data_IF_377651756487
#
_entry.id   IF_377651756487
#
_cell.length_a   1.000
_cell.length_b   1.000
_cell.length_c   1.000
_cell.angle_alpha   90.00
_cell.angle_beta   90.00
_cell.angle_gamma   90.00
#
_symmetry.space_group_name_H-M   'P 1'
#
loop_
_entity.id
_entity.type
_entity.pdbx_description
1 polymer ?
#
# COMPACT_ATOMS: atom_id res chain seq x y z
N UNK A 1 20.85 -12.35 14.67
CA UNK A 1 20.06 -12.93 13.12
C UNK A 1 20.99 -13.86 12.73
N UNK A 2 20.61 -14.83 12.37
CA UNK A 2 20.93 -16.73 12.08
C UNK A 2 20.86 -15.91 10.21
N UNK A 3 21.91 -16.81 9.99
CA UNK A 3 21.70 -16.43 8.36
C UNK A 3 20.79 -17.43 7.52
N UNK A 4 19.47 -16.96 7.12
CA UNK A 4 18.61 -17.70 6.38
C UNK A 4 19.26 -17.84 4.88
N UNK A 5 19.33 -18.87 4.42
CA UNK A 5 19.45 -19.21 2.92
C UNK A 5 18.92 -18.38 2.24
N UNK A 6 18.79 -17.53 1.41
CA UNK A 6 17.87 -16.86 0.77
C UNK A 6 17.31 -17.14 -1.15
N UNK A 7 16.59 -18.30 -0.56
CA UNK A 7 16.28 -18.30 -2.29
C UNK A 7 16.16 -17.27 -3.17
N UNK A 8 16.86 -17.48 -4.75
CA UNK A 8 16.81 -16.98 -5.43
C UNK A 8 15.70 -16.28 -5.41
N UNK A 9 15.60 -14.71 -5.34
CA UNK A 9 14.27 -13.94 -5.66
C UNK A 9 13.76 -14.34 -6.97
N UNK A 10 14.02 -14.06 -8.33
CA UNK A 10 13.95 -14.90 -9.59
C UNK A 10 13.35 -15.96 -9.47
N UNK A 11 14.22 -17.24 -9.09
CA UNK A 11 13.69 -18.48 -8.93
C UNK A 11 11.84 -18.42 -8.46
N UNK A 12 12.01 -18.20 -7.30
CA UNK A 12 10.63 -18.21 -6.27
C UNK A 12 9.97 -16.99 -6.73
N UNK A 13 9.63 -15.86 -7.44
CA UNK A 13 9.07 -15.26 -8.31
C UNK A 13 8.35 -15.68 -9.62
N UNK A 14 9.61 -17.01 -10.19
CA UNK A 14 9.00 -17.37 -11.47
C UNK A 14 8.01 -19.08 -11.10
N UNK A 15 8.58 -19.31 -9.98
CA UNK A 15 7.47 -20.65 -9.79
C UNK A 15 6.16 -20.43 -9.98
N UNK A 16 4.99 -21.15 -10.29
CA UNK A 16 4.08 -21.11 -9.95
C UNK A 16 3.78 -21.52 -8.26
N UNK A 17 2.46 -20.38 -7.75
CA UNK A 17 1.88 -21.07 -6.40
C UNK A 17 1.92 -22.27 -6.50
N UNK A 18 2.05 -23.22 -4.92
CA UNK A 18 2.32 -24.46 -5.14
C UNK A 18 0.41 -24.74 -4.63
N UNK A 19 -0.16 -23.93 -4.09
CA UNK A 19 -1.47 -23.45 -4.11
C UNK A 19 -2.51 -22.62 -4.57
N UNK A 20 -3.71 -21.98 -4.71
CA UNK A 20 -4.73 -20.87 -4.63
C UNK A 20 -4.06 -20.15 -3.75
N UNK A 21 -3.30 -18.93 -4.06
CA UNK A 21 -2.75 -17.92 -2.93
C UNK A 21 -4.32 -17.71 -2.34
N UNK A 22 -4.16 -17.37 -1.28
CA UNK A 22 -4.99 -16.70 0.13
C UNK A 22 -4.91 -15.33 -0.37
N UNK A 23 -5.82 -14.50 -0.28
CA UNK A 23 -5.95 -12.84 -0.48
C UNK A 23 -6.62 -12.43 0.10
N UNK A 24 -6.59 -11.20 1.29
CA UNK A 24 -7.22 -10.21 1.87
C UNK A 24 -8.02 -9.31 1.17
N UNK A 25 -8.60 -9.01 1.80
CA UNK A 25 -8.91 -7.48 0.64
C UNK A 25 -9.11 -6.42 2.18
N UNK A 26 -8.40 -5.69 2.21
CA UNK A 26 -7.88 -4.85 2.95
C UNK A 26 -8.68 -3.10 2.67
N UNK A 27 -9.39 -2.89 3.16
CA UNK A 27 -9.92 -1.24 3.18
C UNK A 27 -9.08 -0.21 3.96
N UNK A 28 -8.56 -0.69 4.89
CA UNK A 28 -7.71 0.39 5.80
C UNK A 28 -7.84 1.66 6.01
N UNK A 29 -7.19 2.29 6.90
CA UNK A 29 -7.56 3.25 7.86
C UNK A 29 -7.56 4.64 6.35
N UNK A 30 -7.47 4.37 5.09
CA UNK A 30 -7.99 5.38 4.23
C UNK A 30 -8.95 5.29 3.24
N UNK A 31 -9.78 4.44 3.77
CA UNK A 31 -10.64 3.89 2.70
C UNK A 31 -11.89 4.82 2.79
N UNK A 32 -12.10 5.46 3.17
CA UNK A 32 -13.08 7.03 3.18
C UNK A 32 -12.64 7.92 2.54
N UNK A 33 -11.43 8.02 1.72
CA UNK A 33 -10.42 8.75 1.05
C UNK A 33 -11.07 8.03 -0.56
N UNK A 34 -11.23 6.78 -0.72
CA UNK A 34 -11.49 6.33 -1.93
C UNK A 34 -12.58 6.97 -2.40
N UNK A 35 -12.52 7.00 -3.91
CA UNK A 35 -13.81 7.46 -4.46
C UNK A 35 -14.44 6.62 -4.49
N UNK A 36 -15.85 7.19 -5.28
CA UNK A 36 -17.05 5.70 -5.02
C UNK A 36 -17.11 4.91 -6.34
N UNK A 37 -15.83 4.94 -7.30
CA UNK A 37 -15.75 4.50 -8.40
C UNK A 37 -14.75 3.31 -8.03
N UNK A 38 -13.56 4.13 -7.47
CA UNK A 38 -12.64 2.98 -6.64
C UNK A 38 -13.34 2.10 -5.93
N UNK A 39 -14.80 2.49 -5.19
CA UNK A 39 -15.14 1.45 -4.15
C UNK A 39 -16.04 0.61 -5.10
N UNK A 40 -16.77 1.07 -5.52
CA UNK A 40 -17.23 -0.08 -6.80
C UNK A 40 -16.66 -1.01 -7.34
N UNK A 41 -15.33 -0.41 -8.16
CA UNK A 41 -14.65 -1.68 -9.10
C UNK A 41 -14.00 -2.82 -7.99
N UNK A 42 -13.28 -1.91 -7.16
CA UNK A 42 -12.89 -3.15 -6.02
C UNK A 42 -13.85 -3.97 -5.47
N UNK A 43 -15.52 -3.64 -5.23
CA UNK A 43 -16.34 -4.69 -4.98
C UNK A 43 -16.26 -5.70 -5.72
N UNK A 44 -16.45 -5.29 -7.40
CA UNK A 44 -16.55 -6.07 -7.84
C UNK A 44 -15.46 -6.95 -8.21
N UNK A 45 -14.35 -6.57 -7.94
CA UNK A 45 -13.01 -7.17 -8.11
C UNK A 45 -13.03 -8.36 -6.88
N UNK A 46 -13.30 -8.13 -5.64
CA UNK A 46 -13.75 -8.99 -4.98
C UNK A 46 -14.23 -10.24 -4.68
N UNK A 47 -15.89 -9.54 -5.34
CA UNK A 47 -16.97 -10.75 -5.68
C UNK A 47 -16.39 -11.39 -6.97
N UNK A 48 -15.89 -11.17 -7.44
CA UNK A 48 -15.28 -12.03 -8.99
C UNK A 48 -14.11 -13.01 -8.43
N UNK A 49 -13.24 -12.83 -7.49
CA UNK A 49 -12.42 -13.16 -7.06
C UNK A 49 -12.86 -14.81 -5.73
N UNK A 50 -13.91 -14.69 -5.52
CA UNK A 50 -15.25 -15.68 -4.67
C UNK A 50 -13.93 -15.92 -3.34
N UNK A 51 -14.10 -17.85 -3.74
CA UNK A 51 -13.82 -17.87 -2.60
C UNK A 51 -12.17 -17.79 -1.95
N UNK A 52 -11.50 -17.06 -3.27
CA UNK A 52 -9.74 -16.80 -2.89
C UNK A 52 -9.44 -15.26 -1.99
N UNK A 53 -11.02 -14.57 -2.59
CA UNK A 53 -10.67 -13.05 -1.10
C UNK A 53 -11.85 -12.89 -0.22
N UNK A 54 -10.98 -13.05 0.85
CA UNK A 54 -11.56 -12.50 1.83
C UNK A 54 -11.73 -11.19 2.46
N UNK A 55 -12.94 -10.36 2.45
CA UNK A 55 -12.57 -9.21 3.15
C UNK A 55 -12.22 -9.11 4.85
N UNK A 56 -11.03 -8.08 5.21
CA UNK A 56 -10.79 -8.14 6.49
C UNK A 56 -9.89 -6.69 7.02
N UNK A 57 -10.70 -6.81 7.87
CA UNK A 57 -10.85 -5.73 9.31
C UNK A 57 -9.15 -6.10 9.80
N UNK A 58 -8.68 -4.52 9.64
CA UNK A 58 -7.21 -4.07 10.26
C UNK A 58 -7.89 -4.03 11.73
N UNK A 59 -6.50 -4.42 12.93
CA UNK A 59 -7.45 -4.22 13.88
C UNK A 59 -6.94 -2.58 14.44
N UNK A 60 -8.21 -2.27 15.59
CA UNK A 60 -8.40 -0.66 16.14
C UNK A 60 -6.91 0.31 16.41
N UNK A 61 -5.71 -0.35 16.45
CA UNK A 61 -4.39 -0.47 16.53
C UNK A 61 -3.82 0.59 14.96
N UNK A 62 -4.45 0.27 13.94
CA UNK A 62 -4.27 0.86 12.76
C UNK A 62 -4.86 2.14 12.17
N UNK A 63 -5.79 2.48 13.44
CA UNK A 63 -7.01 3.66 12.83
C UNK A 63 -5.68 4.68 12.95
N UNK A 64 -4.67 5.00 13.59
CA UNK A 64 -4.34 5.98 13.39
C UNK A 64 -2.87 6.07 12.66
N UNK A 65 -2.23 4.97 12.55
CA UNK A 65 -1.28 4.92 11.64
C UNK A 65 -0.56 5.93 10.70
N UNK A 66 -1.70 6.48 9.78
CA UNK A 66 -1.31 7.90 9.18
C UNK A 66 -0.72 9.08 9.76
N UNK A 67 -1.29 8.87 10.92
CA UNK A 67 -0.97 9.83 11.44
C UNK A 67 0.76 9.94 12.50
N UNK A 68 1.01 8.68 13.11
CA UNK A 68 2.13 7.70 13.04
C UNK A 68 3.16 7.87 12.02
N UNK A 69 2.95 7.66 11.07
CA UNK A 69 3.73 7.42 9.13
C UNK A 69 4.02 9.17 9.41
N UNK A 70 3.10 10.49 9.10
CA UNK A 70 3.42 11.64 9.34
C UNK A 70 4.17 12.36 10.25
N UNK A 71 4.27 12.27 11.40
CA UNK A 71 5.33 12.33 13.12
C UNK A 71 6.53 11.99 12.51
N UNK A 72 6.55 10.50 12.00
CA UNK A 72 8.10 10.18 11.82
C UNK A 72 8.47 10.73 10.10
N UNK A 73 8.17 10.87 8.97
CA UNK A 73 7.81 11.15 8.10
C UNK A 73 8.26 12.70 8.31
N UNK A 74 7.98 13.66 9.13
CA UNK A 74 8.18 15.51 8.75
C UNK A 74 8.67 15.76 9.45
N UNK A 75 9.95 14.59 10.76
CA UNK A 75 10.46 14.97 11.47
C UNK A 75 11.66 14.66 10.92
N UNK A 76 11.66 13.42 10.25
CA UNK A 76 13.01 12.67 9.42
C UNK A 76 13.17 13.66 8.18
N UNK A 77 12.03 14.57 7.60
CA UNK A 77 12.25 15.40 6.70
C UNK A 77 12.74 16.89 7.29
N UNK A 78 12.19 17.48 8.41
CA UNK A 78 12.98 18.31 8.63
C UNK A 78 14.47 18.37 8.94
N UNK A 79 14.98 17.26 9.77
CA UNK A 79 16.37 16.88 10.01
C UNK A 79 17.17 17.09 8.57
N UNK A 80 16.72 16.44 7.56
CA UNK A 80 17.10 15.99 5.91
C UNK A 80 17.82 17.67 5.52
N UNK A 81 16.33 18.06 5.77
CA UNK A 81 16.64 19.46 5.03
C UNK A 81 17.02 20.49 5.45
N UNK A 82 17.08 20.51 7.13
CA UNK A 82 17.62 21.40 7.92
C UNK A 82 18.71 22.57 6.95
N UNK A 83 19.86 21.83 6.32
CA UNK A 83 20.97 22.68 5.68
C UNK A 83 20.06 23.88 4.71
N UNK A 84 19.31 23.51 3.90
CA UNK A 84 18.64 23.59 3.06
C UNK A 84 17.58 24.89 3.25
N UNK A 85 16.94 24.43 4.65
CA UNK A 85 15.86 25.28 4.97
C UNK A 85 16.20 27.07 5.69
N UNK A 86 17.43 26.53 6.01
CA UNK A 86 18.30 27.89 6.60
C UNK A 86 19.23 28.26 5.73
N UNK A 87 19.27 27.93 4.66
CA UNK A 87 20.42 28.68 3.34
C UNK A 87 19.37 29.34 2.58
N UNK A 88 18.08 28.95 2.16
CA UNK A 88 17.09 29.56 1.46
C UNK A 88 15.88 28.90 1.48
N UNK A 89 15.18 29.40 2.88
CA UNK A 89 13.68 28.68 2.89
C UNK A 89 12.93 29.30 1.79
N UNK A 90 12.76 31.12 1.41
CA UNK A 90 11.88 31.14 0.58
C UNK A 90 12.75 30.10 -1.18
N UNK A 91 12.98 29.76 -1.25
CA UNK A 91 13.42 28.77 -2.45
C UNK A 91 12.46 27.70 -2.60
N UNK A 92 12.21 27.06 -1.22
CA UNK A 92 11.74 26.12 -0.88
C UNK A 92 9.89 26.14 -1.44
N UNK A 93 9.46 25.40 -1.62
CA UNK A 93 7.65 25.24 -2.07
C UNK A 93 7.10 25.20 -0.78
N UNK A 94 5.86 25.91 -0.55
CA UNK A 94 5.45 26.20 -0.08
C UNK A 94 4.52 24.98 1.06
N UNK A 95 4.55 23.93 0.24
CA UNK A 95 4.41 22.50 0.76
C UNK A 95 5.66 21.81 1.70
N UNK A 96 6.77 21.83 1.40
CA UNK A 96 8.19 21.44 1.73
C UNK A 96 8.06 22.52 3.32
N UNK A 97 8.11 23.50 2.95
CA UNK A 97 8.23 24.43 3.83
C UNK A 97 7.23 24.13 4.92
N UNK A 98 5.87 23.92 4.87
CA UNK A 98 4.83 23.75 5.97
C UNK A 98 5.47 22.43 6.27
N UNK A 99 5.45 21.45 5.95
CA UNK A 99 6.27 19.36 6.21
C UNK A 99 7.62 20.21 7.18
N UNK A 100 8.17 20.71 6.92
CA UNK A 100 9.95 21.03 7.44
C UNK A 100 9.11 21.62 8.78
N UNK A 101 8.61 22.69 9.11
CA UNK A 101 8.26 23.35 10.19
C UNK A 101 7.02 22.79 11.15
N UNK A 102 6.38 21.73 10.28
CA UNK A 102 5.79 20.79 11.33
C UNK A 102 6.86 19.97 11.91
N UNK A 103 7.41 18.83 10.95
CA UNK A 103 8.62 18.39 11.94
C UNK A 103 9.34 19.17 13.05
N UNK A 104 9.94 20.40 12.73
CA UNK A 104 10.94 21.00 13.74
C UNK A 104 9.36 21.01 14.86
N UNK A 105 8.64 21.30 15.03
CA UNK A 105 7.47 21.41 16.18
C UNK A 105 7.26 19.72 16.84
N UNK A 106 7.69 18.95 16.15
CA UNK A 106 7.31 17.91 16.75
C UNK A 106 8.42 17.32 17.89
N UNK A 107 7.79 16.37 18.96
CA UNK A 107 8.09 16.31 20.20
C UNK A 107 8.62 15.03 20.05
N UNK A 108 10.68 14.74 20.80
CA UNK A 108 11.31 13.81 20.85
C UNK A 108 10.51 12.55 21.28
N UNK A 109 9.84 12.84 22.29
CA UNK A 109 8.47 11.40 22.83
C UNK A 109 7.46 11.14 22.09
N UNK A 110 7.04 12.02 20.99
CA UNK A 110 6.30 11.74 19.90
C UNK A 110 6.68 10.96 18.66
N UNK A 111 7.83 11.40 18.62
CA UNK A 111 8.37 11.00 17.17
C UNK A 111 9.12 9.36 17.73
N UNK A 112 9.81 9.19 18.97
CA UNK A 112 10.17 8.10 19.96
C UNK A 112 8.54 7.00 20.23
N UNK A 113 7.11 7.15 20.15
CA UNK A 113 6.05 6.69 20.32
C UNK A 113 5.72 6.19 19.38
N UNK A 114 5.91 6.64 17.58
CA UNK A 114 5.51 6.64 16.50
C UNK A 114 6.58 5.62 15.85
N UNK A 115 8.00 5.69 16.20
CA UNK A 115 8.65 4.68 15.68
C UNK A 115 8.26 2.95 16.61
N UNK A 116 7.93 3.32 17.70
CA UNK A 116 7.58 1.94 18.45
C UNK A 116 6.27 1.58 18.25
N UNK A 117 5.27 2.54 17.74
CA UNK A 117 4.38 1.82 17.09
C UNK A 117 4.24 0.96 15.86
N UNK A 118 5.12 0.88 15.12
CA UNK A 118 5.28 0.15 14.03
C UNK A 118 5.63 -1.31 14.17
N UNK A 119 6.21 -1.52 15.43
CA UNK A 119 6.05 -2.58 15.60
C UNK A 119 5.00 -3.04 16.18
N UNK A 120 4.27 -2.84 16.90
CA UNK A 120 3.26 -3.07 16.91
C UNK A 120 2.32 -3.12 15.89
N UNK A 121 1.94 -2.09 14.97
CA UNK A 121 1.37 -2.45 13.56
C UNK A 121 1.68 -3.72 12.92
N UNK A 122 3.46 -3.79 13.28
CA UNK A 122 3.89 -4.82 12.20
C UNK A 122 3.44 -6.25 13.10
N UNK A 123 3.12 -6.68 14.21
CA UNK A 123 2.84 -7.75 14.18
C UNK A 123 0.98 -7.83 14.36
N UNK A 124 0.38 -7.25 14.16
CA UNK A 124 -0.93 -7.07 13.78
C UNK A 124 -1.11 -7.73 11.84
N UNK A 125 -0.02 -6.75 11.05
CA UNK A 125 0.04 -7.39 10.17
C UNK A 125 0.62 -8.67 10.07
N UNK A 126 1.43 -9.26 10.71
CA UNK A 126 2.08 -10.79 10.57
C UNK A 126 0.96 -11.18 10.93
N UNK A 127 -0.14 -11.29 12.01
CA UNK A 127 -1.04 -12.30 12.32
C UNK A 127 -2.28 -12.07 11.21
N UNK A 128 -2.11 -10.83 9.68
CA UNK A 128 -2.75 -11.01 8.79
C UNK A 128 -2.33 -12.28 8.11
N UNK A 129 -1.01 -11.75 7.67
CA UNK A 129 -0.18 -12.80 6.95
C UNK A 129 0.34 -13.98 7.35
N UNK A 130 -0.36 -14.91 8.93
CA UNK A 130 -0.50 -15.92 8.51
C UNK A 130 -1.38 -16.75 8.51
N UNK A 131 -2.83 -16.08 7.98
CA UNK A 131 -3.32 -16.66 7.21
C UNK A 131 -3.95 -16.35 5.72
N UNK A 132 -3.11 -15.57 5.20
CA UNK A 132 -3.47 -15.00 3.61
C UNK A 132 -1.95 -14.84 3.26
N UNK A 133 -1.93 -15.24 1.77
CA UNK A 133 -0.56 -14.85 1.23
C UNK A 133 0.19 -13.27 1.06
N UNK A 134 -1.60 -12.42 0.94
CA UNK A 134 -1.04 -10.80 0.28
C UNK A 134 -2.25 -10.51 1.00
N UNK A 135 -2.01 -8.95 0.91
CA UNK A 135 -3.63 -7.94 1.22
C UNK A 135 -3.27 -6.99 -0.24
N UNK A 136 -5.16 -7.65 -0.84
CA UNK A 136 -5.46 -6.90 -1.87
C UNK A 136 -6.07 -5.32 -1.43
N UNK A 137 -5.67 -4.17 -1.86
CA UNK A 137 -5.84 -2.62 -1.52
C UNK A 137 -5.96 -1.65 -2.65
N UNK A 138 -6.31 -0.58 -2.45
CA UNK A 138 -6.16 0.49 -4.06
C UNK A 138 -4.77 0.78 -3.89
N UNK A 139 -4.19 1.65 -4.93
CA UNK A 139 -3.36 1.92 -4.99
C UNK A 139 -3.27 3.56 -4.89
N UNK A 140 -4.53 3.92 -4.91
CA UNK A 140 -4.71 5.81 -5.07
C UNK A 140 -6.51 5.51 -4.85
N UNK A 141 -6.46 6.46 -4.00
CA UNK A 141 -8.26 6.65 -4.43
C UNK A 141 -9.23 7.32 -5.43
N UNK A 142 -8.22 7.20 -6.99
CA UNK A 142 -9.03 7.44 -7.62
C UNK A 142 -8.08 7.26 -8.80
N UNK A 143 -8.61 7.40 -10.58
CA UNK A 143 -7.93 7.19 -11.39
C UNK A 143 -6.99 9.08 -11.50
N UNK A 144 -6.44 8.42 -12.06
CA UNK A 144 -5.16 10.10 -12.22
C UNK A 144 -6.29 11.02 -12.50
N UNK A 145 -6.06 12.16 -11.32
CA UNK A 145 -6.65 13.81 -11.62
C UNK A 145 -6.65 14.12 -13.05
N UNK A 146 -7.09 15.35 -13.27
CA UNK A 146 -7.43 15.96 -14.47
C UNK A 146 -5.97 17.16 -14.46
N UNK A 147 -5.23 17.25 -15.17
CA UNK A 147 -4.18 18.22 -15.23
C UNK A 147 -3.09 17.59 -14.38
N UNK A 148 -1.84 18.62 -14.45
CA UNK A 148 -0.83 18.37 -13.84
C UNK A 148 -0.58 18.74 -12.51
N UNK A 149 -1.39 19.38 -11.94
CA UNK A 149 -1.31 20.36 -10.50
C UNK A 149 -0.55 19.70 -9.61
N UNK A 150 -1.44 18.32 -9.54
CA UNK A 150 -1.27 17.39 -8.81
C UNK A 150 -0.27 16.31 -9.11
N UNK A 151 0.30 15.13 -8.11
CA UNK A 151 0.56 13.78 -8.57
C UNK A 151 -0.06 12.87 -8.19
N UNK A 152 -1.66 13.45 -7.83
CA UNK A 152 -2.29 12.15 -7.37
C UNK A 152 -1.98 12.45 -5.58
N UNK A 153 -2.52 11.45 -4.90
CA UNK A 153 -3.03 11.44 -3.26
C UNK A 153 -2.29 10.28 -2.60
N UNK A 154 -1.22 10.00 -2.39
CA UNK A 154 -0.36 8.75 -1.91
C UNK A 154 -0.94 7.92 -0.41
N UNK A 155 -1.72 8.18 -0.03
CA UNK A 155 -2.80 7.73 1.32
C UNK A 155 -2.63 6.67 1.10
N UNK A 156 -3.00 5.73 0.30
CA UNK A 156 -3.25 4.35 0.07
C UNK A 156 -1.50 3.37 0.26
N UNK A 157 -0.99 4.41 -0.05
CA UNK A 157 0.52 3.59 0.24
C UNK A 157 0.87 3.79 1.68
N UNK A 158 1.05 4.55 2.67
CA UNK A 158 1.51 5.78 3.43
C UNK A 158 1.23 4.33 4.58
N UNK A 159 0.35 3.62 4.94
CA UNK A 159 0.52 2.64 5.70
C UNK A 159 1.03 1.41 5.76
N UNK A 160 1.49 0.87 4.08
CA UNK A 160 2.68 0.27 3.91
C UNK A 160 3.89 0.53 3.55
N UNK A 161 4.21 1.45 3.35
CA UNK A 161 5.36 2.21 3.60
C UNK A 161 5.90 2.38 5.19
N UNK A 162 4.89 2.74 6.23
CA UNK A 162 5.35 3.29 7.71
C UNK A 162 5.52 1.59 7.99
N UNK A 163 5.01 0.32 7.57
CA UNK A 163 5.09 -0.87 8.00
C UNK A 163 6.47 -1.18 7.55
N UNK A 164 6.84 -0.70 6.25
CA UNK A 164 7.88 -1.60 5.25
C UNK A 164 7.77 -2.60 4.76
N UNK A 165 6.52 -3.17 4.54
CA UNK A 165 5.74 -4.10 3.53
C UNK A 165 6.37 -4.21 2.18
N UNK A 166 6.85 -5.01 1.47
CA UNK A 166 6.60 -4.43 0.23
C UNK A 166 5.57 -4.84 -0.38
N UNK A 167 5.25 -3.94 -1.43
CA UNK A 167 3.59 -4.08 -2.56
C UNK A 167 4.07 -3.63 -3.44
N UNK A 168 3.12 -4.22 -4.31
CA UNK A 168 3.15 -4.17 -6.00
C UNK A 168 2.32 -3.68 -6.81
N UNK A 169 1.79 -2.86 -8.03
CA UNK A 169 0.76 -2.32 -8.49
C UNK A 169 0.49 -2.75 -9.39
N UNK A 170 -1.06 -3.83 -9.69
CA UNK A 170 -1.31 -4.21 -11.28
C UNK A 170 -2.45 -3.36 -11.55
N UNK A 171 -2.15 -2.95 -12.85
CA UNK A 171 -3.44 -2.03 -13.87
C UNK A 171 -4.36 -3.17 -14.41
N UNK A 172 -5.73 -3.63 -13.08
CA UNK A 172 -6.21 -4.88 -13.46
C UNK A 172 -7.98 -4.08 -13.48
N UNK A 173 -7.56 -2.39 -12.68
CA UNK A 173 -9.55 -2.27 -13.17
C UNK A 173 -9.19 -1.12 -13.61
N UNK A 174 -10.81 -0.34 -13.93
CA UNK A 174 -10.85 0.36 -14.70
C UNK A 174 -11.97 1.58 -14.21
N UNK A 175 -11.59 2.58 -14.44
CA UNK A 175 -12.50 3.69 -14.08
C UNK A 175 -13.56 3.97 -15.09
N UNK A 176 -14.67 5.05 -15.02
CA UNK A 176 -15.92 5.16 -15.83
C UNK A 176 -15.48 5.69 -17.14
N UNK A 177 -14.48 6.56 -16.94
CA UNK A 177 -13.31 7.60 -17.87
C UNK A 177 -12.65 6.43 -18.51
N UNK A 178 -12.67 5.10 -18.47
CA UNK A 178 -11.58 4.48 -19.14
C UNK A 178 -10.31 4.21 -18.57
N UNK A 179 -10.20 5.21 -17.66
CA UNK A 179 -8.36 5.13 -16.74
C UNK A 179 -8.62 4.52 -16.15
N UNK A 180 -7.00 4.26 -15.86
CA UNK A 180 -6.85 2.50 -15.22
C UNK A 180 -7.13 3.28 -13.81
N UNK A 181 -7.34 2.27 -12.72
CA UNK A 181 -7.26 2.26 -11.38
C UNK A 181 -6.37 0.63 -10.72
N UNK A 182 -5.85 1.39 -10.16
CA UNK A 182 -4.31 0.55 -9.75
C UNK A 182 -4.75 -0.47 -8.52
N UNK A 183 -4.92 -1.80 -8.74
CA UNK A 183 -5.05 -2.63 -7.74
C UNK A 183 -3.52 -3.28 -6.78
N UNK A 184 -3.29 -2.56 -5.38
CA UNK A 184 -1.91 -3.13 -4.60
C UNK A 184 -2.01 -4.25 -3.97
N UNK A 185 -0.88 -4.86 -4.05
CA UNK A 185 -0.42 -6.21 -3.29
C UNK A 185 0.49 -5.89 -2.58
N UNK A 186 -0.21 -6.24 -1.25
CA UNK A 186 1.27 -5.98 0.08
C UNK A 186 1.26 -7.00 0.25
N UNK A 187 3.10 -6.94 0.40
CA UNK A 187 3.31 -8.91 0.85
C UNK A 187 3.69 -8.78 2.36
N UNK A 188 4.33 -9.63 2.82
CA UNK A 188 5.06 -10.18 3.92
C UNK A 188 6.14 -9.10 4.09
N UNK A 189 6.69 -8.64 5.06
CA UNK A 189 8.31 -8.24 5.45
C UNK A 189 9.11 -9.44 4.55
N UNK A 190 9.63 -8.94 4.11
CA UNK A 190 11.24 -9.90 3.60
C UNK A 190 10.56 -11.24 2.72
N UNK A 191 9.45 -10.73 2.32
CA UNK A 191 8.86 -12.14 1.57
C UNK A 191 8.54 -11.61 -0.26
N UNK A 192 9.45 -10.77 -0.96
CA UNK A 192 9.02 -9.82 -1.91
C UNK A 192 9.04 -10.92 -2.67
N UNK A 193 9.67 -12.00 -2.77
CA UNK A 193 9.79 -13.05 -4.05
C UNK A 193 8.28 -13.63 -3.97
N UNK A 194 7.62 -14.13 -3.13
CA UNK A 194 6.32 -14.65 -2.90
C UNK A 194 5.03 -13.58 -3.71
N UNK A 195 5.83 -12.69 -2.66
CA UNK A 195 4.82 -11.39 -3.72
C UNK A 195 4.64 -11.21 -4.99
N UNK A 196 6.30 -11.21 -5.46
CA UNK A 196 5.69 -11.02 -7.24
C UNK A 196 5.15 -12.10 -7.93
N UNK A 197 5.37 -13.41 -7.37
CA UNK A 197 4.57 -14.59 -7.41
C UNK A 197 2.92 -14.76 -7.65
N UNK A 198 2.71 -14.18 -6.36
CA UNK A 198 1.06 -14.06 -5.85
C UNK A 198 0.92 -12.85 -6.95
N UNK A 199 1.43 -11.94 -7.10
CA UNK A 199 1.05 -10.74 -8.05
C UNK A 199 0.89 -11.30 -9.57
N UNK A 200 2.03 -12.43 -9.94
CA UNK A 200 1.49 -12.84 -11.58
C UNK A 200 0.57 -13.81 -11.07
N UNK A 201 0.28 -14.43 -10.52
CA UNK A 201 -0.89 -15.15 -10.75
C UNK A 201 -2.11 -14.71 -10.33
N UNK A 202 -2.76 -13.59 -9.70
CA UNK A 202 -3.58 -12.53 -9.72
C UNK A 202 -4.15 -12.35 -10.91
N UNK A 203 -2.82 -11.50 -11.51
CA UNK A 203 -3.07 -10.93 -12.97
C UNK A 203 -3.38 -12.11 -13.93
N UNK A 204 -3.09 -13.09 -13.90
CA UNK A 204 -3.54 -14.27 -15.00
C UNK A 204 -5.11 -14.73 -14.75
N UNK A 205 -5.06 -14.78 -13.19
CA UNK A 205 -6.40 -15.07 -12.94
C UNK A 205 -7.84 -13.80 -13.07
N UNK A 206 -7.42 -12.59 -13.18
CA UNK A 206 -8.52 -11.56 -13.65
C UNK A 206 -8.47 -11.64 -15.05
N UNK A 207 -7.50 -12.02 -15.72
CA UNK A 207 -7.68 -11.73 -16.94
C UNK A 207 -8.23 -12.72 -17.44
N UNK A 208 -8.23 -13.93 -17.12
CA UNK A 208 -9.17 -15.30 -17.39
C UNK A 208 -10.80 -15.11 -17.24
N UNK A 209 -10.59 -14.39 -15.92
CA UNK A 209 -12.67 -13.81 -15.33
C UNK A 209 -13.12 -13.04 -16.11
N UNK A 210 -12.31 -12.29 -16.82
CA UNK A 210 -12.69 -11.05 -17.85
C UNK A 210 -12.68 -11.76 -19.06
N UNK A 211 -12.07 -12.49 -19.54
CA UNK A 211 -11.66 -13.46 -20.82
C UNK A 211 -13.20 -14.54 -20.94
N UNK A 212 -13.09 -14.48 -19.88
CA UNK A 212 -14.59 -15.49 -20.01
C UNK A 212 -15.56 -15.13 -20.42
N UNK A 213 -16.05 -13.51 -20.11
CA UNK A 213 -17.15 -12.96 -20.40
C UNK A 213 -17.41 -12.59 -21.71
N UNK A 214 -16.18 -12.30 -23.03
CA UNK A 214 -16.48 -11.99 -24.26
C UNK A 214 -16.62 -13.09 -25.19
N UNK A 215 -16.59 -14.20 -24.83
CA UNK A 215 -17.00 -15.75 -25.48
C UNK A 215 -18.36 -16.09 -25.78
N UNK A 216 -19.18 -15.10 -24.82
CA UNK A 216 -20.74 -15.12 -24.64
C UNK A 216 -21.60 -14.87 -25.34
N UNK A 217 -21.14 -13.72 -26.58
CA UNK A 217 -22.00 -12.45 -27.39
C UNK A 217 -21.86 -13.06 -28.62
#
# INVERSE_FOLDING_TARGET
>A
SRPRVRPSLREVAAQEPPVTPAIAFVKGPAWDQAEEQTQAAFAELVEALGEVCDTVELPEVFANALGGHRTIYCTDLALSFDPFYRRGRDRLSPTLIDMIEEGQRTLALDYTRAVAWRDLLNRGLDEVFERFDAILTPAAPGPAPRGLDSTGNPVFCTLWTFCGTPAVTLPLLQGENGLPIGVQLVGRRHDDARLLRTARWLAATVAALTGASDDED
#
